data_IF_826096682199
#
_entry.id   IF_826096682199
#
_cell.length_a   1.000
_cell.length_b   1.000
_cell.length_c   1.000
_cell.angle_alpha   90.00
_cell.angle_beta   90.00
_cell.angle_gamma   90.00
#
_symmetry.space_group_name_H-M   'P 1'
#
loop_
_entity.id
_entity.type
_entity.pdbx_description
1 polymer ?
#
# COMPACT_ATOMS: atom_id res chain seq x y z
N UNK A 1 46.33 0.64 10.05
CA UNK A 1 46.40 1.16 8.89
C UNK A 1 45.36 -0.77 8.50
N UNK A 2 44.30 -0.31 7.69
CA UNK A 2 43.09 -1.19 8.00
C UNK A 2 43.30 -1.85 6.83
N UNK A 3 44.12 -3.03 6.36
CA UNK A 3 43.89 -3.54 5.92
C UNK A 3 42.57 -4.05 4.75
N UNK A 4 41.94 -3.47 3.42
CA UNK A 4 40.49 -4.50 2.95
C UNK A 4 40.86 -5.69 2.42
N UNK A 5 40.50 -6.28 3.24
CA UNK A 5 40.71 -7.84 2.00
C UNK A 5 39.88 -7.77 1.37
N UNK A 6 40.58 -8.28 -0.31
CA UNK A 6 39.82 -8.17 -1.74
C UNK A 6 39.12 -9.04 -1.70
N UNK A 7 38.94 -10.17 -0.23
CA UNK A 7 37.36 -11.13 -0.61
C UNK A 7 36.42 -10.47 0.05
N UNK A 8 35.37 -10.18 -0.44
CA UNK A 8 34.44 -10.32 0.12
C UNK A 8 33.74 -11.17 0.97
N UNK A 9 32.71 -11.08 2.29
CA UNK A 9 31.84 -12.22 2.80
C UNK A 9 31.25 -13.11 1.92
N UNK A 10 30.94 -13.11 1.42
CA UNK A 10 30.02 -13.65 -0.09
C UNK A 10 31.16 -14.63 -0.33
N UNK A 11 32.01 -14.27 -0.94
CA UNK A 11 33.16 -15.39 -1.08
C UNK A 11 33.90 -16.56 -0.47
N UNK A 12 33.93 -15.96 0.86
CA UNK A 12 34.07 -16.38 2.10
C UNK A 12 33.27 -17.92 2.04
N UNK A 13 32.33 -17.65 2.44
CA UNK A 13 30.59 -18.59 2.32
C UNK A 13 31.02 -19.70 0.73
N UNK A 14 31.03 -19.29 0.02
CA UNK A 14 31.63 -19.92 -0.84
C UNK A 14 32.38 -20.96 -0.74
N UNK A 15 34.37 -20.31 -0.12
CA UNK A 15 34.88 -21.27 -0.11
C UNK A 15 34.26 -22.55 1.45
N UNK A 16 33.39 -22.16 2.00
CA UNK A 16 33.21 -22.55 2.89
C UNK A 16 32.33 -23.05 3.05
N UNK A 17 31.32 -24.16 1.75
CA UNK A 17 30.75 -24.57 1.52
C UNK A 17 30.92 -25.89 1.05
N UNK A 18 32.23 -26.41 0.52
CA UNK A 18 32.77 -26.96 0.30
C UNK A 18 33.65 -27.68 1.43
N UNK A 19 34.21 -27.23 2.34
CA UNK A 19 34.96 -27.62 4.02
C UNK A 19 34.55 -28.17 4.76
N UNK A 20 35.23 -29.26 4.83
CA UNK A 20 34.92 -30.03 6.24
C UNK A 20 34.56 -29.28 8.01
N UNK A 21 34.27 -28.85 8.74
CA UNK A 21 33.98 -28.47 10.09
C UNK A 21 35.24 -28.21 10.82
N UNK A 22 36.39 -28.95 10.46
CA UNK A 22 37.94 -28.77 10.81
C UNK A 22 38.71 -27.92 10.45
N UNK A 23 38.63 -27.59 9.24
CA UNK A 23 39.34 -26.70 8.53
C UNK A 23 38.88 -25.15 7.79
N UNK A 24 37.75 -25.30 8.41
CA UNK A 24 36.75 -24.05 8.26
C UNK A 24 37.66 -22.83 8.43
N UNK A 25 38.70 -22.62 9.50
CA UNK A 25 39.27 -21.64 10.45
C UNK A 25 40.38 -21.20 9.71
N UNK A 26 41.30 -22.60 9.01
CA UNK A 26 42.36 -22.17 7.91
C UNK A 26 41.83 -21.37 6.71
N UNK A 27 40.45 -21.58 5.91
CA UNK A 27 40.24 -21.46 5.06
C UNK A 27 40.00 -19.92 5.21
N UNK A 28 39.39 -19.47 6.27
CA UNK A 28 39.17 -17.73 6.36
C UNK A 28 40.33 -17.23 7.00
N UNK A 29 41.23 -17.36 7.84
CA UNK A 29 42.82 -16.62 7.90
C UNK A 29 43.17 -16.60 6.61
N UNK A 30 43.37 -17.50 5.36
CA UNK A 30 43.97 -17.55 3.76
C UNK A 30 42.87 -16.69 3.38
N UNK A 31 41.72 -16.21 3.58
CA UNK A 31 40.63 -15.55 3.10
C UNK A 31 40.98 -13.88 3.70
N UNK A 32 41.82 -13.67 4.57
CA UNK A 32 42.06 -12.18 5.35
C UNK A 32 41.07 -12.24 6.54
N UNK A 33 40.06 -13.04 6.54
CA UNK A 33 39.39 -13.15 8.33
C UNK A 33 39.77 -13.46 9.31
N UNK A 34 39.91 -13.02 10.31
CA UNK A 34 40.25 -13.59 11.77
C UNK A 34 38.85 -13.49 12.17
N UNK A 35 38.66 -15.38 13.29
CA UNK A 35 37.73 -15.61 14.28
C UNK A 35 37.68 -15.13 14.97
N UNK A 36 36.48 -13.95 15.58
CA UNK A 36 36.40 -13.46 16.48
C UNK A 36 35.41 -14.52 17.41
N UNK A 37 36.71 -14.95 18.65
CA UNK A 37 36.14 -15.79 19.93
C UNK A 37 34.58 -15.01 20.27
N UNK A 38 33.29 -16.07 20.74
CA UNK A 38 31.97 -15.32 21.42
C UNK A 38 32.35 -14.38 22.49
N UNK A 39 31.81 -13.21 22.79
CA UNK A 39 32.27 -12.18 23.43
C UNK A 39 31.77 -13.12 24.95
N UNK A 40 32.87 -13.24 25.79
CA UNK A 40 32.83 -13.69 27.00
C UNK A 40 31.33 -13.29 27.82
N UNK A 41 30.05 -14.26 28.09
CA UNK A 41 29.09 -13.97 28.31
C UNK A 41 29.37 -12.85 29.96
N UNK A 42 28.21 -11.73 29.33
CA UNK A 42 28.32 -10.68 30.60
C UNK A 42 27.45 -11.23 31.52
N UNK A 43 27.45 -10.83 32.68
CA UNK A 43 27.22 -11.17 33.88
C UNK A 43 25.75 -10.54 33.71
N UNK A 44 25.09 -12.37 33.70
CA UNK A 44 23.76 -12.43 33.56
C UNK A 44 23.03 -11.64 34.65
N UNK A 45 22.25 -10.79 33.98
CA UNK A 45 20.84 -10.01 34.62
C UNK A 45 20.33 -11.01 35.97
N UNK A 46 20.02 -10.12 36.81
CA UNK A 46 19.31 -11.14 38.06
C UNK A 46 18.20 -11.94 37.15
N UNK A 47 18.94 -13.51 37.82
CA UNK A 47 17.92 -14.45 37.38
C UNK A 47 16.58 -14.24 37.99
N UNK A 48 15.44 -13.15 37.75
CA UNK A 48 13.96 -13.98 37.44
C UNK A 48 13.77 -14.81 37.53
N UNK A 49 13.13 -15.89 38.24
CA UNK A 49 13.17 -17.34 38.49
C UNK A 49 12.38 -17.79 36.97
N UNK A 50 13.01 -18.18 36.51
CA UNK A 50 12.60 -18.97 34.95
C UNK A 50 11.05 -20.21 35.60
N UNK A 51 10.04 -19.24 36.41
CA UNK A 51 9.11 -20.28 36.39
C UNK A 51 8.86 -20.19 34.89
N UNK A 52 9.12 -21.90 34.34
CA UNK A 52 8.83 -22.20 33.33
C UNK A 52 7.65 -21.69 32.40
N UNK A 53 7.55 -20.85 31.45
CA UNK A 53 6.65 -20.15 30.77
C UNK A 53 6.45 -22.09 30.27
N UNK A 54 5.75 -22.82 30.57
CA UNK A 54 4.38 -23.02 30.33
C UNK A 54 3.56 -21.84 29.88
N UNK A 55 3.49 -21.83 28.48
CA UNK A 55 2.48 -20.99 27.98
C UNK A 55 1.35 -21.50 28.75
N UNK A 56 0.51 -20.27 28.82
CA UNK A 56 -0.57 -20.95 30.17
C UNK A 56 -1.17 -21.63 29.30
N UNK A 57 -1.35 -23.23 29.43
CA UNK A 57 -2.60 -24.07 28.96
C UNK A 57 -3.52 -23.29 29.02
N UNK A 58 -4.02 -22.40 28.69
CA UNK A 58 -5.14 -22.46 27.90
C UNK A 58 -5.21 -23.42 27.55
N UNK A 59 -6.27 -24.15 28.49
CA UNK A 59 -7.62 -25.32 27.96
C UNK A 59 -7.95 -24.33 27.55
N UNK A 60 -7.27 -24.29 26.10
CA UNK A 60 -8.47 -23.95 25.44
C UNK A 60 -9.38 -25.18 25.35
N UNK A 61 -10.28 -25.57 26.03
CA UNK A 61 -11.33 -26.83 25.79
C UNK A 61 -11.78 -27.00 24.39
N UNK A 62 -10.59 -27.79 23.64
CA UNK A 62 -10.47 -27.53 22.18
C UNK A 62 -12.18 -27.70 22.01
N UNK A 63 -12.46 -26.01 21.20
CA UNK A 63 -13.83 -26.21 21.10
C UNK A 63 -14.85 -26.60 20.97
N UNK A 64 -15.41 -27.50 22.09
CA UNK A 64 -16.20 -28.54 22.29
C UNK A 64 -16.91 -28.67 20.71
N UNK A 65 -15.97 -29.98 20.01
CA UNK A 65 -16.72 -30.04 18.43
C UNK A 65 -18.07 -30.87 18.49
N UNK A 66 -18.98 -29.69 19.06
CA UNK A 66 -19.99 -30.53 18.47
C UNK A 66 -19.51 -31.59 17.35
N UNK A 67 -20.14 -32.47 17.33
CA UNK A 67 -20.00 -33.40 16.03
C UNK A 67 -20.89 -32.86 15.07
N UNK A 68 -20.10 -31.74 14.21
CA UNK A 68 -20.48 -32.05 12.86
C UNK A 68 -20.26 -32.81 12.48
N UNK A 69 -21.34 -33.52 11.57
CA UNK A 69 -20.93 -35.02 11.20
C UNK A 69 -19.77 -34.78 10.35
N UNK A 70 -19.64 -35.88 10.08
CA UNK A 70 -17.77 -35.67 9.25
C UNK A 70 -18.31 -35.08 7.97
N UNK A 71 -17.36 -34.14 8.34
CA UNK A 71 -16.92 -33.04 6.98
C UNK A 71 -15.96 -33.70 6.26
N UNK A 72 -16.42 -33.46 5.30
CA UNK A 72 -15.09 -34.44 4.51
C UNK A 72 -14.68 -32.98 3.47
N UNK A 73 -13.48 -32.90 4.24
CA UNK A 73 -12.15 -31.91 3.79
C UNK A 73 -11.75 -32.11 2.41
N UNK A 74 -12.44 -32.22 1.17
CA UNK A 74 -11.42 -32.49 -0.19
C UNK A 74 -10.05 -31.52 -0.39
N UNK A 75 -8.72 -32.52 -0.59
CA UNK A 75 -7.72 -31.77 -0.87
C UNK A 75 -7.13 -31.65 -2.03
N UNK A 76 -7.34 -31.01 -2.82
CA UNK A 76 -6.27 -30.93 -4.29
C UNK A 76 -5.48 -31.63 -4.25
N UNK A 77 -5.17 -32.97 -4.93
CA UNK A 77 -3.81 -33.68 -4.93
C UNK A 77 -2.65 -33.18 -6.14
N UNK A 78 -4.13 -33.01 -7.13
CA UNK A 78 -3.39 -32.93 -8.66
C UNK A 78 -4.60 -32.11 -9.32
N UNK A 79 -3.99 -31.27 -10.25
CA UNK A 79 -4.87 -29.97 -11.08
C UNK A 79 -4.51 -30.80 -12.55
N UNK A 80 -5.41 -30.84 -13.69
CA UNK A 80 -5.11 -30.75 -14.86
C UNK A 80 -6.06 -29.81 -15.99
N UNK A 81 -5.48 -28.66 -16.61
CA UNK A 81 -6.77 -28.62 -17.41
C UNK A 81 -6.94 -29.14 -17.95
N UNK A 82 -8.52 -29.58 -18.12
CA UNK A 82 -9.25 -30.46 -19.08
C UNK A 82 -9.60 -29.31 -20.65
N UNK A 83 -10.05 -29.89 -21.36
CA UNK A 83 -11.15 -28.62 -22.57
C UNK A 83 -12.13 -28.74 -21.55
N UNK A 84 -13.03 -27.15 -22.30
CA UNK A 84 -14.35 -27.39 -21.52
C UNK A 84 -15.16 -27.95 -21.99
N UNK A 85 -15.83 -29.07 -21.15
CA UNK A 85 -16.88 -30.11 -21.90
C UNK A 85 -17.98 -29.26 -22.30
N UNK A 86 -18.62 -29.27 -23.27
CA UNK A 86 -19.86 -28.78 -23.29
C UNK A 86 -20.58 -28.73 -21.91
N UNK A 87 -21.25 -27.78 -21.62
CA UNK A 87 -22.17 -27.75 -20.29
C UNK A 87 -23.50 -28.70 -20.70
N UNK A 88 -23.41 -29.86 -19.82
CA UNK A 88 -24.07 -31.19 -19.54
C UNK A 88 -25.90 -30.15 -19.22
N UNK A 89 -26.49 -31.01 -20.36
CA UNK A 89 -27.99 -29.87 -19.97
C UNK A 89 -28.43 -29.63 -18.73
N UNK A 90 -29.22 -28.42 -18.90
CA UNK A 90 -29.57 -27.20 -17.66
C UNK A 90 -30.74 -28.08 -16.29
N UNK A 91 -30.63 -29.26 -16.64
CA UNK A 91 -31.30 -29.96 -15.49
C UNK A 91 -30.16 -30.74 -14.19
N UNK A 92 -28.83 -30.50 -14.38
CA UNK A 92 -27.97 -30.56 -13.12
C UNK A 92 -27.84 -29.34 -12.63
N UNK A 93 -27.93 -28.24 -12.82
CA UNK A 93 -28.11 -26.57 -12.36
C UNK A 93 -29.06 -26.16 -11.72
N UNK A 94 -30.06 -26.78 -11.13
CA UNK A 94 -31.29 -26.60 -10.55
C UNK A 94 -31.75 -26.49 -9.31
N UNK A 95 -30.92 -27.66 -8.69
CA UNK A 95 -30.68 -27.99 -7.16
C UNK A 95 -29.77 -26.44 -6.67
N UNK A 96 -28.82 -26.11 -7.42
CA UNK A 96 -27.66 -25.58 -6.79
C UNK A 96 -28.45 -23.95 -7.01
N UNK A 97 -28.98 -23.48 -7.79
CA UNK A 97 -29.75 -22.49 -8.12
C UNK A 97 -30.84 -22.15 -6.99
N UNK A 98 -31.84 -23.88 -6.35
CA UNK A 98 -32.82 -23.61 -5.51
C UNK A 98 -32.32 -23.56 -4.06
N UNK A 99 -30.59 -23.69 -3.81
CA UNK A 99 -30.31 -23.65 -2.96
C UNK A 99 -30.17 -22.57 -1.78
N UNK A 100 -30.78 -22.14 -0.48
CA UNK A 100 -30.39 -20.95 0.37
C UNK A 100 -29.19 -20.07 0.02
N UNK A 101 -29.04 -18.75 -0.05
CA UNK A 101 -27.82 -18.06 -0.03
C UNK A 101 -26.57 -18.44 1.20
N UNK A 102 -25.57 -18.49 1.42
CA UNK A 102 -25.20 -18.92 2.22
C UNK A 102 -25.44 -17.08 3.74
N UNK A 103 -25.59 -17.76 4.87
CA UNK A 103 -25.78 -16.75 6.11
C UNK A 103 -24.47 -16.18 6.31
N UNK A 104 -24.85 -14.53 6.71
CA UNK A 104 -23.44 -14.01 6.94
C UNK A 104 -22.57 -15.07 8.37
N UNK A 105 -23.42 -15.89 8.75
CA UNK A 105 -23.45 -16.40 10.54
C UNK A 105 -22.02 -17.81 9.64
N UNK A 106 -22.97 -18.23 8.48
CA UNK A 106 -22.35 -19.37 7.62
C UNK A 106 -21.02 -19.17 6.85
N UNK A 107 -20.68 -17.66 6.65
CA UNK A 107 -19.55 -17.04 5.98
C UNK A 107 -18.57 -16.37 7.22
N UNK A 108 -19.06 -16.21 8.41
CA UNK A 108 -18.21 -16.18 9.27
C UNK A 108 -17.26 -17.48 9.59
N UNK A 109 -16.38 -17.53 9.02
CA UNK A 109 -15.39 -18.63 9.70
C UNK A 109 -14.92 -18.39 10.82
N UNK A 110 -14.92 -19.41 11.45
CA UNK A 110 -15.32 -19.96 13.01
C UNK A 110 -13.65 -19.17 13.71
N UNK A 111 -13.73 -18.40 14.17
CA UNK A 111 -12.31 -17.70 14.59
C UNK A 111 -10.79 -17.54 14.06
N UNK A 112 -10.92 -17.86 12.81
CA UNK A 112 -9.40 -17.28 12.34
C UNK A 112 -9.27 -16.21 11.29
N UNK A 113 -8.01 -15.82 11.70
CA UNK A 113 -7.92 -14.12 11.38
C UNK A 113 -7.99 -14.44 9.76
N UNK A 114 -8.73 -13.46 9.14
CA UNK A 114 -8.08 -13.66 7.41
C UNK A 114 -6.52 -13.24 7.50
N UNK A 115 -6.48 -13.57 6.09
CA UNK A 115 -4.89 -13.67 5.58
C UNK A 115 -4.66 -12.01 5.78
N UNK A 116 -3.10 -12.15 5.99
CA UNK A 116 -2.78 -10.56 6.09
C UNK A 116 -2.47 -9.48 4.29
N UNK A 117 -3.18 -8.65 4.40
CA UNK A 117 -3.18 -7.78 2.85
C UNK A 117 -1.99 -6.93 2.71
N UNK A 118 -0.74 -8.09 1.96
CA UNK A 118 0.30 -7.43 0.92
C UNK A 118 -0.21 -5.99 0.57
N UNK A 119 0.76 -5.02 1.38
CA UNK A 119 0.72 -3.46 0.58
C UNK A 119 0.37 -3.96 -0.81
N UNK A 120 -0.17 -2.22 -1.52
CA UNK A 120 -0.60 -1.76 -2.32
C UNK A 120 0.93 -1.24 -3.04
N UNK A 121 1.68 -0.86 -2.73
CA UNK A 121 3.11 -0.97 -2.17
C UNK A 121 4.07 -0.75 -1.48
N UNK A 122 5.75 -0.90 -1.64
CA UNK A 122 6.33 -0.81 -0.68
C UNK A 122 6.55 0.45 0.08
N UNK A 123 6.62 0.68 1.64
CA UNK A 123 6.85 2.27 2.34
C UNK A 123 7.94 2.77 1.28
N UNK A 124 8.80 2.21 1.08
CA UNK A 124 10.51 2.71 0.50
C UNK A 124 10.45 3.22 -0.78
N UNK A 125 9.46 3.05 -1.55
CA UNK A 125 8.88 3.76 -2.86
C UNK A 125 7.94 4.65 -3.10
N UNK A 126 6.96 4.54 -1.73
CA UNK A 126 5.73 5.44 -1.30
C UNK A 126 6.75 7.00 -1.16
N UNK A 127 7.23 6.38 0.02
CA UNK A 127 7.76 7.88 0.96
C UNK A 127 8.35 8.57 0.05
N UNK A 128 9.17 8.69 -0.66
CA UNK A 128 9.64 9.75 -1.31
C UNK A 128 8.52 10.96 -2.28
N UNK A 129 7.64 10.41 -2.85
CA UNK A 129 6.41 10.79 -3.09
C UNK A 129 5.90 11.60 -1.87
N UNK A 130 5.05 11.01 -0.77
CA UNK A 130 4.88 11.44 0.47
C UNK A 130 5.88 12.82 0.81
N UNK A 131 6.97 12.68 1.13
CA UNK A 131 7.65 13.82 1.25
C UNK A 131 8.08 15.16 0.94
N UNK A 132 7.40 14.70 -0.78
CA UNK A 132 7.74 16.11 -1.60
C UNK A 132 6.32 16.50 -1.67
N UNK A 133 4.86 16.03 -1.74
CA UNK A 133 3.65 16.51 -1.65
C UNK A 133 3.33 16.77 -0.52
N UNK A 134 3.54 16.19 0.87
CA UNK A 134 3.34 16.71 2.24
C UNK A 134 4.86 17.72 2.61
N UNK A 135 5.64 17.72 2.19
CA UNK A 135 7.13 18.39 2.21
C UNK A 135 6.39 20.05 2.00
N UNK A 136 8.00 20.99 2.30
CA UNK A 136 7.92 22.17 2.65
C UNK A 136 9.49 22.86 1.86
N UNK A 137 9.55 23.47 1.57
CA UNK A 137 10.69 24.35 1.28
C UNK A 137 11.02 25.38 2.80
N UNK A 138 11.94 25.26 3.19
CA UNK A 138 12.48 26.51 4.28
C UNK A 138 13.53 26.91 4.25
N UNK A 139 14.05 27.95 4.43
CA UNK A 139 14.94 28.71 4.17
C UNK A 139 15.97 28.39 5.62
N UNK A 140 17.43 27.85 4.93
CA UNK A 140 18.26 27.10 5.78
C UNK A 140 19.03 27.78 6.52
N UNK A 141 19.78 27.53 7.24
CA UNK A 141 20.82 28.64 7.64
C UNK A 141 22.06 29.24 7.34
N UNK A 142 22.48 28.35 5.98
CA UNK A 142 23.45 28.36 5.30
C UNK A 142 23.37 29.75 4.16
N UNK A 143 24.40 30.42 3.81
CA UNK A 143 23.70 31.19 2.75
C UNK A 143 23.65 30.59 1.23
N UNK A 144 23.03 30.89 0.15
CA UNK A 144 23.47 30.32 -1.37
C UNK A 144 24.39 31.89 -1.82
N UNK A 145 26.05 30.97 -2.34
CA UNK A 145 26.99 31.86 -2.69
C UNK A 145 26.92 32.60 -3.91
N UNK A 146 26.09 31.16 -4.82
CA UNK A 146 25.86 31.90 -6.13
C UNK A 146 25.08 32.80 -6.85
N UNK A 147 24.09 32.65 -5.65
CA UNK A 147 22.91 34.07 -5.86
C UNK A 147 23.29 35.11 -5.03
N UNK A 148 24.60 34.92 -3.96
CA UNK A 148 24.47 36.50 -3.18
C UNK A 148 25.38 37.28 -4.06
N UNK A 149 26.42 35.91 -4.67
CA UNK A 149 27.12 36.87 -6.06
C UNK A 149 26.51 37.48 -7.03
N UNK A 150 25.84 36.98 -7.66
CA UNK A 150 24.92 37.43 -8.68
C UNK A 150 24.19 37.90 -8.10
N UNK A 151 23.91 39.11 -7.21
CA UNK A 151 22.85 39.69 -7.04
C UNK A 151 23.64 40.61 -6.30
N UNK A 152 25.16 40.73 -6.03
CA UNK A 152 25.80 41.80 -5.75
C UNK A 152 26.46 42.27 -6.73
N UNK A 153 26.90 41.34 -7.80
CA UNK A 153 27.64 41.74 -8.99
C UNK A 153 26.42 42.68 -10.05
N UNK A 154 25.02 42.75 -9.42
CA UNK A 154 23.77 43.08 -10.38
C UNK A 154 23.66 44.67 -9.35
N UNK A 155 24.37 44.88 -8.31
CA UNK A 155 24.10 45.92 -7.55
C UNK A 155 23.12 45.85 -6.93
N UNK A 156 22.32 44.73 -6.79
CA UNK A 156 20.67 44.59 -6.20
C UNK A 156 21.00 45.02 -4.70
N UNK A 157 20.50 45.99 -4.05
CA UNK A 157 20.32 46.13 -2.80
C UNK A 157 19.76 44.48 -2.01
N UNK A 158 20.81 44.33 -0.84
CA UNK A 158 20.40 42.94 -0.13
C UNK A 158 18.96 43.31 0.77
N UNK A 159 18.21 43.68 0.37
CA UNK A 159 16.90 43.10 1.55
C UNK A 159 16.77 41.95 2.27
N UNK A 160 17.36 41.14 1.75
CA UNK A 160 17.68 39.63 3.03
C UNK A 160 18.24 38.46 1.92
N UNK A 161 19.29 38.19 2.65
CA UNK A 161 20.09 37.43 2.32
C UNK A 161 19.59 35.90 1.68
N UNK A 162 20.49 35.80 0.18
CA UNK A 162 19.43 34.42 -0.17
C UNK A 162 20.26 32.93 0.85
N UNK A 163 19.47 32.30 0.93
CA UNK A 163 19.77 31.23 1.54
C UNK A 163 19.23 30.16 1.42
N UNK A 164 19.86 28.82 1.27
CA UNK A 164 19.90 27.56 0.82
C UNK A 164 18.89 26.99 1.16
N UNK A 165 17.84 26.29 0.17
CA UNK A 165 16.66 26.15 1.06
C UNK A 165 16.56 24.89 0.91
N UNK A 166 16.23 24.32 2.07
CA UNK A 166 15.89 22.69 2.84
C UNK A 166 14.69 22.26 2.28
N UNK A 167 14.53 20.74 2.48
CA UNK A 167 13.62 20.45 2.20
C UNK A 167 12.96 19.87 3.73
N UNK A 168 11.75 20.30 4.04
CA UNK A 168 11.30 19.96 5.35
C UNK A 168 9.73 19.04 5.70
N UNK A 169 9.54 19.28 6.45
CA UNK A 169 7.98 18.55 6.30
C UNK A 169 7.36 19.73 6.30
N UNK A 170 5.69 20.17 5.90
CA UNK A 170 4.87 21.35 6.12
C UNK A 170 4.28 21.38 7.33
N UNK A 171 4.31 22.35 7.54
CA UNK A 171 3.71 22.78 9.15
C UNK A 171 2.73 22.26 9.63
N UNK A 172 1.82 22.97 8.79
CA UNK A 172 0.23 22.17 8.58
C UNK A 172 0.17 21.44 6.83
N UNK A 173 -0.56 20.38 7.15
CA UNK A 173 -1.07 19.36 5.72
C UNK A 173 -2.33 18.92 5.84
N UNK A 174 -2.78 18.97 5.00
CA UNK A 174 -4.24 17.84 5.23
C UNK A 174 -4.29 16.89 4.13
N UNK A 175 -4.55 15.65 4.63
CA UNK A 175 -5.23 14.20 3.87
C UNK A 175 -6.22 13.95 3.76
N UNK A 176 -6.72 13.49 2.45
CA UNK A 176 -8.32 13.60 2.40
C UNK A 176 -8.24 11.79 1.97
N UNK A 177 -9.21 10.91 2.73
CA UNK A 177 -9.25 9.61 2.66
C UNK A 177 -10.75 9.51 1.86
N UNK A 178 -10.99 9.21 0.58
CA UNK A 178 -11.83 8.10 0.32
C UNK A 178 -12.34 7.14 0.76
N UNK A 179 -13.44 7.25 1.54
CA UNK A 179 -14.62 7.03 2.12
C UNK A 179 -15.71 5.86 1.54
N UNK A 180 -15.59 5.79 -0.10
CA UNK A 180 -16.68 5.67 -0.72
C UNK A 180 -16.25 3.41 -0.53
N UNK A 181 -17.58 3.29 -0.16
CA UNK A 181 -17.30 1.66 -0.14
C UNK A 181 -16.97 0.74 -1.87
N UNK A 182 -17.27 1.45 -2.69
CA UNK A 182 -16.03 1.10 -4.00
C UNK A 182 -15.12 0.93 -3.54
N UNK A 183 -14.30 1.33 -3.21
CA UNK A 183 -12.82 1.84 -2.85
C UNK A 183 -12.27 0.88 -1.22
N UNK A 184 -13.57 -0.13 -0.60
CA UNK A 184 -13.78 -0.54 0.51
C UNK A 184 -12.20 -1.61 0.54
N UNK A 185 -11.98 -1.92 -0.36
CA UNK A 185 -10.83 -3.32 -0.84
C UNK A 185 -9.43 -2.41 -0.67
N UNK A 186 -8.97 -1.20 -0.65
CA UNK A 186 -8.03 -0.37 -0.57
C UNK A 186 -7.61 0.08 1.47
N UNK A 187 -8.95 0.19 1.74
CA UNK A 187 -9.44 0.68 2.85
C UNK A 187 -7.84 0.87 4.07
N UNK A 188 -7.63 -0.56 4.00
CA UNK A 188 -6.17 -0.47 4.91
C UNK A 188 -5.40 -0.29 4.60
N UNK A 189 -5.05 -0.47 3.40
CA UNK A 189 -3.62 0.72 2.76
C UNK A 189 -3.94 1.89 3.05
N UNK A 190 -4.81 2.56 3.09
CA UNK A 190 -4.95 3.99 3.48
C UNK A 190 -4.64 4.13 4.75
N UNK A 191 -5.37 3.14 5.68
CA UNK A 191 -4.96 3.24 6.88
C UNK A 191 -3.72 3.17 7.70
N UNK A 192 -3.03 1.99 7.17
CA UNK A 192 -1.29 1.62 7.32
C UNK A 192 -0.90 3.02 6.71
N UNK A 193 -1.34 3.60 5.44
CA UNK A 193 -0.79 5.16 5.10
C UNK A 193 -0.62 6.16 5.87
N UNK A 194 -2.02 6.13 6.57
CA UNK A 194 -2.07 7.69 7.50
C UNK A 194 -0.58 7.09 8.58
N UNK A 195 -0.68 6.13 9.45
CA UNK A 195 0.27 5.52 10.54
C UNK A 195 1.22 6.14 10.02
N UNK A 196 1.55 5.39 9.17
CA UNK A 196 3.21 5.63 8.60
C UNK A 196 3.71 7.49 8.00
N UNK A 197 2.44 8.12 8.09
CA UNK A 197 2.58 9.36 7.67
C UNK A 197 2.75 10.06 8.92
N UNK A 198 1.88 9.79 10.04
CA UNK A 198 1.83 10.23 11.54
C UNK A 198 3.66 9.46 12.29
N UNK A 199 3.61 8.08 12.06
CA UNK A 199 4.93 8.46 12.68
C UNK A 199 6.06 8.96 12.08
N UNK A 200 6.28 9.22 10.67
CA UNK A 200 7.49 10.27 9.81
C UNK A 200 6.93 11.25 10.06
N UNK A 201 6.37 12.06 10.03
CA UNK A 201 5.48 13.59 9.52
C UNK A 201 5.47 14.19 11.04
N UNK A 202 5.07 13.30 12.07
CA UNK A 202 4.27 13.75 13.34
C UNK A 202 3.16 13.83 12.63
N UNK A 203 2.17 14.09 13.99
CA UNK A 203 0.54 13.99 13.65
C UNK A 203 0.98 15.76 14.19
N UNK A 204 1.68 16.57 14.31
CA UNK A 204 0.93 18.05 14.76
C UNK A 204 1.03 18.74 13.61
N UNK A 205 -0.10 19.37 13.19
CA UNK A 205 -0.55 20.24 12.15
C UNK A 205 -1.03 19.40 11.07
N UNK A 206 -0.92 18.23 11.05
CA UNK A 206 -2.19 16.57 9.93
C UNK A 206 -3.05 17.51 10.23
N UNK A 207 -4.12 17.65 9.55
CA UNK A 207 -5.38 17.11 9.15
C UNK A 207 -5.76 15.93 8.96
N UNK A 208 -6.31 15.09 9.14
CA UNK A 208 -7.23 14.18 8.54
C UNK A 208 -8.61 14.02 8.13
N UNK A 209 -9.28 13.97 6.84
CA UNK A 209 -10.40 13.91 6.93
C UNK A 209 -11.09 12.70 5.62
N UNK A 210 -12.07 11.79 6.62
CA UNK A 210 -12.79 10.91 5.89
C UNK A 210 -14.15 11.29 5.05
N UNK A 211 -13.75 11.11 3.59
CA UNK A 211 -15.08 11.50 2.82
C UNK A 211 -16.06 10.39 2.87
N UNK A 212 -16.88 10.40 3.29
CA UNK A 212 -17.96 9.34 3.25
C UNK A 212 -18.35 8.80 1.78
N UNK A 213 -18.68 10.49 0.74
CA UNK A 213 -19.49 9.97 -0.03
C UNK A 213 -18.10 10.09 -1.50
N UNK A 214 -16.54 10.43 -0.57
CA UNK A 214 -15.74 10.33 -1.62
C UNK A 214 -15.65 11.62 -2.22
N UNK A 215 -16.30 12.53 -1.95
CA UNK A 215 -16.48 14.09 -2.55
C UNK A 215 -15.54 15.12 -1.51
N UNK A 216 -15.00 16.16 -1.82
CA UNK A 216 -14.63 16.75 -1.61
C UNK A 216 -15.20 18.45 -0.99
N UNK A 217 -16.64 17.91 -1.85
CA UNK A 217 -17.83 19.15 -1.85
C UNK A 217 -18.68 18.63 -0.68
N UNK A 218 -18.56 17.61 -0.29
CA UNK A 218 -19.30 17.40 0.48
C UNK A 218 -18.81 17.12 2.05
N UNK A 219 -20.11 16.51 3.22
CA UNK A 219 -19.49 16.80 4.48
C UNK A 219 -18.29 15.30 4.43
N UNK A 220 -17.49 15.74 5.37
CA UNK A 220 -16.52 15.10 5.79
C UNK A 220 -16.12 14.78 7.38
N UNK A 221 -15.87 13.68 7.75
CA UNK A 221 -15.24 13.40 9.35
C UNK A 221 -14.00 14.02 9.48
N UNK A 222 -13.32 14.67 10.13
CA UNK A 222 -12.40 14.65 11.05
C UNK A 222 -11.76 13.94 12.32
N UNK A 223 -10.78 13.19 11.23
CA UNK A 223 -9.96 11.81 12.35
C UNK A 223 -9.57 12.25 13.28
N UNK A 224 -9.13 11.86 14.24
CA UNK A 224 -10.22 10.61 15.31
C UNK A 224 -11.52 11.19 15.68
N UNK A 225 -11.56 12.39 15.81
CA UNK A 225 -13.02 12.92 15.90
C UNK A 225 -14.30 12.61 15.07
N UNK A 226 -15.00 11.92 15.40
CA UNK A 226 -16.72 11.78 14.69
C UNK A 226 -17.08 12.83 14.31
N UNK A 227 -16.27 14.52 14.30
CA UNK A 227 -16.95 15.37 14.48
C UNK A 227 -17.45 15.64 12.93
N UNK A 228 -18.42 15.75 12.04
CA UNK A 228 -18.84 16.67 10.80
C UNK A 228 -18.57 17.68 10.65
N UNK A 229 -17.43 18.01 9.55
CA UNK A 229 -17.07 19.09 8.79
C UNK A 229 -16.81 19.44 7.60
N UNK A 230 -17.11 20.68 7.10
CA UNK A 230 -16.48 20.78 5.91
C UNK A 230 -14.76 20.46 5.18
N UNK A 231 -15.15 19.84 4.46
CA UNK A 231 -13.82 19.09 3.58
C UNK A 231 -12.70 20.18 3.67
N UNK A 232 -12.36 21.03 4.26
CA UNK A 232 -11.53 22.37 3.97
C UNK A 232 -9.94 21.78 4.34
N UNK A 233 -8.98 22.37 3.73
CA UNK A 233 -7.65 22.28 4.08
C UNK A 233 -7.53 23.19 4.69
N UNK A 234 -6.04 22.90 5.55
CA UNK A 234 -5.65 23.78 6.84
C UNK A 234 -5.19 25.17 5.83
N UNK A 235 -4.82 26.22 6.24
CA UNK A 235 -4.58 27.37 5.25
C UNK A 235 -3.05 27.44 5.46
N UNK A 236 -2.78 27.00 4.06
CA UNK A 236 -1.13 27.20 3.29
C UNK A 236 -0.51 26.07 3.37
N UNK A 237 -1.37 25.15 3.95
CA UNK A 237 -0.30 23.41 3.88
C UNK A 237 -0.65 22.56 2.79
N UNK A 238 -0.44 21.60 2.23
CA UNK A 238 0.32 21.11 1.23
C UNK A 238 -1.33 19.88 1.54
N UNK A 239 -2.14 19.63 0.63
CA UNK A 239 -3.04 18.84 0.62
C UNK A 239 -2.38 17.31 -0.34
N UNK A 240 -2.88 15.69 0.01
CA UNK A 240 -2.67 14.70 -0.35
C UNK A 240 -4.48 14.42 -0.25
N UNK A 241 -4.58 13.88 -1.67
CA UNK A 241 -5.75 12.64 -2.15
C UNK A 241 -5.17 11.52 -1.69
N UNK A 242 -5.83 10.47 -0.75
CA UNK A 242 -6.03 9.24 -1.02
C UNK A 242 -7.01 8.69 -1.47
N UNK A 243 -7.51 8.35 -2.76
CA UNK A 243 -8.52 8.28 -3.72
C UNK A 243 -7.91 8.06 -5.04
N UNK A 244 -8.96 7.32 -5.40
CA UNK A 244 -8.83 7.02 -7.16
C UNK A 244 -9.64 8.63 -7.81
N UNK A 245 -9.93 9.59 -7.11
CA UNK A 245 -10.69 10.77 -7.38
C UNK A 245 -11.45 10.52 -8.63
N UNK A 246 -12.51 9.61 -8.43
CA UNK A 246 -13.74 9.08 -9.55
C UNK A 246 -13.30 8.42 -10.39
N UNK A 247 -12.15 8.33 -11.00
CA UNK A 247 -11.72 7.31 -12.06
C UNK A 247 -11.99 5.92 -12.43
N UNK A 248 -12.52 5.19 -11.20
CA UNK A 248 -12.55 3.78 -11.12
C UNK A 248 -14.04 3.58 -11.00
N UNK A 249 -14.33 3.82 -9.75
CA UNK A 249 -16.55 4.07 -9.26
C UNK A 249 -17.12 5.58 -9.39
N UNK A 250 -16.27 6.44 -9.68
CA UNK A 250 -17.23 8.02 -9.34
C UNK A 250 -17.73 8.33 -10.46
N UNK A 251 -17.38 8.05 -11.39
CA UNK A 251 -17.94 8.41 -12.83
C UNK A 251 -17.22 9.87 -13.45
N UNK A 252 -17.60 10.82 -14.36
CA UNK A 252 -16.89 12.38 -14.85
C UNK A 252 -17.49 13.01 -14.10
N UNK A 253 -18.76 12.77 -13.55
CA UNK A 253 -18.90 14.19 -12.75
C UNK A 253 -18.38 14.21 -11.05
N UNK A 254 -17.83 12.82 -10.25
CA UNK A 254 -16.86 13.46 -9.14
C UNK A 254 -15.87 13.78 -9.81
N UNK A 255 -14.82 13.28 -10.88
CA UNK A 255 -13.80 13.23 -11.44
C UNK A 255 -13.89 14.93 -11.23
N UNK A 256 -14.79 15.93 -11.75
CA UNK A 256 -14.95 17.38 -12.10
C UNK A 256 -14.72 17.77 -10.58
N UNK A 257 -15.22 17.49 -9.76
CA UNK A 257 -15.73 17.90 -8.28
C UNK A 257 -15.08 17.67 -7.70
N UNK A 258 -13.47 16.90 -7.93
CA UNK A 258 -12.19 16.61 -7.48
C UNK A 258 -11.36 17.69 -8.33
N UNK A 259 -11.67 18.02 -9.09
CA UNK A 259 -11.03 18.80 -10.51
C UNK A 259 -10.69 20.65 -10.08
N UNK A 260 -12.69 20.38 -9.62
CA UNK A 260 -12.86 22.02 -9.63
C UNK A 260 -12.11 22.58 -8.11
N UNK A 261 -11.98 21.54 -6.99
CA UNK A 261 -11.80 21.83 -5.59
C UNK A 261 -10.28 22.06 -5.96
N UNK A 262 -9.82 21.20 -6.34
CA UNK A 262 -7.80 21.77 -6.62
C UNK A 262 -7.60 22.62 -7.38
N UNK A 263 -8.60 23.15 -8.56
CA UNK A 263 -8.37 24.55 -9.44
C UNK A 263 -8.57 25.32 -8.29
N UNK A 264 -9.72 25.53 -7.27
CA UNK A 264 -9.82 26.12 -6.16
C UNK A 264 -8.59 26.86 -5.24
N UNK A 265 -8.19 25.40 -5.04
CA UNK A 265 -7.34 25.42 -3.58
C UNK A 265 -5.41 25.91 -4.55
N UNK A 266 -5.64 25.42 -5.60
CA UNK A 266 -4.20 25.80 -6.14
C UNK A 266 -3.87 27.57 -6.79
N UNK A 267 -5.59 27.96 -6.62
CA UNK A 267 -5.54 29.75 -7.02
C UNK A 267 -4.99 30.36 -5.54
N UNK A 268 -5.62 29.41 -4.52
CA UNK A 268 -5.00 29.88 -3.27
C UNK A 268 -3.69 29.47 -2.80
N UNK A 269 -2.84 29.34 -3.98
CA UNK A 269 -1.17 28.36 -3.73
C UNK A 269 -1.01 27.13 -3.00
N UNK A 270 -2.34 26.51 -2.51
CA UNK A 270 -1.97 25.34 -2.01
C UNK A 270 -1.76 24.13 -3.24
N UNK A 271 -0.65 23.63 -2.57
CA UNK A 271 -0.20 22.11 -3.78
C UNK A 271 -0.98 21.17 -3.18
N UNK A 272 -1.08 20.36 -4.49
CA UNK A 272 -2.82 19.26 -4.84
C UNK A 272 -1.76 18.26 -5.21
N UNK A 273 -1.60 17.10 -4.67
CA UNK A 273 -0.93 15.79 -4.87
C UNK A 273 -2.22 14.61 -4.88
N UNK A 274 -2.07 13.54 -4.97
CA UNK A 274 -2.80 12.35 -4.85
C UNK A 274 -2.00 11.02 -5.55
N UNK A 275 -2.70 10.40 -4.15
CA UNK A 275 -2.16 8.84 -4.63
C UNK A 275 -2.97 7.90 -4.89
N UNK A 276 -3.65 7.56 -6.29
CA UNK A 276 -4.06 6.59 -6.26
C UNK A 276 -4.14 5.20 -6.56
N UNK A 277 -4.92 4.23 -5.84
CA UNK A 277 -5.43 3.05 -6.86
C UNK A 277 -5.84 2.98 -7.73
N UNK A 278 -5.37 3.41 -8.93
CA UNK A 278 -5.96 3.74 -9.63
C UNK A 278 -4.56 3.23 -10.90
N UNK A 279 -4.77 2.31 -12.01
CA UNK A 279 -3.94 2.19 -13.54
C UNK A 279 -3.73 3.09 -13.98
N UNK A 280 -3.11 3.82 -14.54
CA UNK A 280 -2.77 5.20 -15.55
C UNK A 280 -3.48 5.49 -16.42
N UNK A 281 -3.63 4.26 -17.41
CA UNK A 281 -4.65 4.32 -18.46
C UNK A 281 -6.02 4.43 -18.03
N UNK A 282 -6.64 4.74 -17.04
CA UNK A 282 -7.74 4.76 -16.40
C UNK A 282 -8.28 6.20 -16.20
N UNK A 283 -7.05 7.09 -15.77
CA UNK A 283 -7.28 8.57 -15.47
C UNK A 283 -7.51 9.20 -16.48
N UNK A 284 -8.53 9.61 -16.11
CA UNK A 284 -8.81 11.09 -16.29
C UNK A 284 -8.25 12.25 -16.54
N UNK A 285 -7.67 13.14 -18.10
CA UNK A 285 -6.83 13.92 -18.10
C UNK A 285 -7.33 15.45 -17.26
N UNK A 286 -8.52 15.29 -17.64
CA UNK A 286 -9.00 17.06 -16.35
C UNK A 286 -8.49 16.60 -14.97
N UNK A 287 -8.35 15.26 -14.57
CA UNK A 287 -7.76 14.57 -12.95
C UNK A 287 -6.62 15.31 -12.68
N UNK A 288 -5.68 14.24 -13.89
CA UNK A 288 -4.52 14.12 -13.42
C UNK A 288 -3.44 15.85 -14.23
N UNK A 289 -4.17 16.79 -14.46
CA UNK A 289 -3.97 18.28 -14.64
C UNK A 289 -4.13 18.83 -13.90
N UNK A 290 -5.30 18.86 -12.65
CA UNK A 290 -5.55 19.33 -11.88
C UNK A 290 -5.43 18.91 -10.45
N UNK A 291 -4.53 17.53 -10.84
CA UNK A 291 -3.39 17.13 -9.73
C UNK A 291 -2.25 16.81 -9.97
N UNK A 292 -1.13 16.81 -8.87
CA UNK A 292 -0.24 16.08 -9.13
C UNK A 292 -0.15 14.18 -8.49
N UNK A 293 -0.74 13.90 -9.33
CA UNK A 293 -0.91 12.04 -9.60
C UNK A 293 0.24 11.34 -9.35
N UNK A 294 -0.13 10.30 -8.70
CA UNK A 294 0.87 8.95 -8.81
C UNK A 294 0.01 8.13 -8.51
N UNK A 295 0.14 6.88 -9.80
CA UNK A 295 -0.25 6.03 -9.26
C UNK A 295 0.83 4.88 -7.71
N UNK A 296 -0.45 4.58 -7.80
CA UNK A 296 -0.53 3.58 -6.18
C UNK A 296 -0.50 1.84 -6.16
N UNK A 297 0.44 1.18 -7.15
CA UNK A 297 0.74 0.00 -7.20
C UNK A 297 1.83 -0.37 -7.72
N UNK A 298 1.95 -2.02 -7.36
CA UNK A 298 3.40 -2.26 -8.49
C UNK A 298 3.72 -2.01 -9.52
N UNK A 299 4.89 -1.66 -9.36
CA UNK A 299 5.45 -1.37 -10.88
C UNK A 299 5.79 0.46 -11.03
N UNK A 300 4.68 0.88 -10.30
CA UNK A 300 4.69 2.23 -11.06
C UNK A 300 6.16 3.41 -10.35
N UNK A 301 6.40 3.71 -11.82
CA UNK A 301 7.73 4.60 -11.05
C UNK A 301 7.41 5.97 -10.95
N UNK A 302 7.37 6.20 -9.68
CA UNK A 302 6.70 7.70 -8.89
C UNK A 302 7.81 8.92 -9.75
N UNK A 303 7.34 9.56 -10.65
CA UNK A 303 8.04 11.05 -10.76
C UNK A 303 7.41 12.15 -10.01
N UNK A 304 8.38 13.26 -9.42
CA UNK A 304 8.70 14.49 -8.80
C UNK A 304 7.50 15.34 -10.22
N UNK A 305 6.47 15.81 -9.38
CA UNK A 305 5.61 17.02 -10.24
C UNK A 305 4.23 15.83 -11.05
N UNK A 306 3.88 14.85 -10.44
CA UNK A 306 2.72 14.25 -11.10
C UNK A 306 3.10 13.32 -12.27
N UNK A 307 2.11 12.56 -12.61
CA UNK A 307 2.75 11.52 -13.67
C UNK A 307 1.67 11.68 -14.49
N UNK A 308 1.61 11.91 -15.93
CA UNK A 308 0.64 11.89 -16.88
C UNK A 308 -0.60 10.67 -16.79
N UNK A 309 -1.51 10.59 -17.55
CA UNK A 309 -2.28 9.46 -18.06
C UNK A 309 -1.31 8.64 -18.99
N UNK A 310 -1.51 7.59 -19.31
CA UNK A 310 -0.92 6.96 -19.92
C UNK A 310 -2.25 6.55 -21.53
N UNK A 311 -1.66 6.68 -22.14
CA UNK A 311 -3.02 6.07 -23.75
C UNK A 311 -3.68 4.99 -23.42
N UNK A 312 -4.99 4.35 -23.18
CA UNK A 312 -5.51 3.18 -22.86
C UNK A 312 -5.36 2.23 -24.13
N UNK A 313 -4.24 1.69 -23.85
CA UNK A 313 -3.79 0.62 -24.48
C UNK A 313 -4.22 -0.81 -24.62
N UNK A 314 -4.96 -0.93 -23.35
CA UNK A 314 -5.91 -2.58 -23.25
C UNK A 314 -7.31 -2.72 -24.05
N UNK A 315 -7.67 -3.49 -24.85
CA UNK A 315 -9.10 -3.62 -25.48
C UNK A 315 -9.58 -3.89 -24.43
N UNK A 316 -10.89 -3.61 -24.17
CA UNK A 316 -11.88 -4.13 -23.22
C UNK A 316 -11.96 -5.53 -22.95
N UNK A 317 -12.06 -6.27 -24.07
CA UNK A 317 -11.88 -7.55 -24.09
C UNK A 317 -11.09 -8.25 -23.27
N UNK A 318 -9.63 -8.03 -23.16
CA UNK A 318 -8.64 -8.16 -22.62
C UNK A 318 -8.33 -7.70 -21.30
N UNK A 319 -9.23 -6.67 -21.03
CA UNK A 319 -9.53 -5.97 -19.39
C UNK A 319 -10.04 -7.46 -18.54
N UNK A 320 -11.16 -7.83 -19.52
CA UNK A 320 -12.41 -8.66 -18.93
C UNK A 320 -11.80 -10.21 -18.56
N UNK A 321 -11.18 -10.36 -19.61
CA UNK A 321 -10.22 -11.53 -19.44
C UNK A 321 -9.47 -11.74 -18.14
N UNK A 322 -9.13 -10.45 -17.62
CA UNK A 322 -7.81 -10.63 -16.55
C UNK A 322 -9.02 -10.76 -15.08
N UNK A 323 -10.19 -10.29 -14.86
CA UNK A 323 -11.26 -10.43 -14.18
C UNK A 323 -11.22 -11.28 -14.24
N UNK A 324 -12.33 -11.67 -15.58
CA UNK A 324 -12.50 -13.93 -15.00
C UNK A 324 -11.37 -14.61 -14.88
N UNK A 325 -10.01 -14.03 -15.37
CA UNK A 325 -9.11 -14.78 -14.42
C UNK A 325 -9.19 -15.22 -13.21
N UNK A 326 -9.07 -13.88 -12.68
CA UNK A 326 -8.63 -13.49 -11.23
C UNK A 326 -10.05 -14.22 -10.73
N UNK A 327 -11.29 -13.98 -11.17
CA UNK A 327 -12.96 -14.75 -10.79
C UNK A 327 -12.51 -16.02 -10.43
N UNK A 328 -11.95 -16.82 -12.01
CA UNK A 328 -11.69 -18.44 -11.57
C UNK A 328 -10.91 -18.77 -10.35
N UNK A 329 -9.69 -17.57 -10.63
CA UNK A 329 -9.25 -18.06 -9.16
C UNK A 329 -9.48 -17.78 -7.70
N UNK A 330 -10.24 -17.26 -8.01
CA UNK A 330 -11.71 -17.01 -6.23
C UNK A 330 -12.92 -17.99 -6.39
N UNK A 331 -13.28 -19.10 -7.61
CA UNK A 331 -14.23 -19.72 -7.44
C UNK A 331 -14.43 -20.69 -6.09
N UNK A 332 -13.51 -20.98 -5.50
CA UNK A 332 -13.17 -22.57 -4.41
C UNK A 332 -13.52 -21.43 -3.05
N UNK A 333 -13.71 -19.57 -3.11
CA UNK A 333 -13.84 -19.44 -2.17
C UNK A 333 -15.15 -18.77 -2.25
N UNK A 334 -15.87 -19.25 -0.96
CA UNK A 334 -16.97 -18.87 -0.67
C UNK A 334 -17.47 -17.55 -0.19
N UNK A 335 -16.21 -16.21 0.33
CA UNK A 335 -16.07 -15.35 0.10
C UNK A 335 -15.03 -14.31 -0.55
N UNK A 336 -15.09 -13.20 -0.79
CA UNK A 336 -14.11 -12.44 -1.64
C UNK A 336 -13.20 -11.49 -0.41
N UNK A 337 -11.83 -12.72 0.48
CA UNK A 337 -11.40 -11.58 1.54
C UNK A 337 -10.09 -10.77 0.85
N UNK A 338 -9.84 -9.74 1.11
CA UNK A 338 -9.07 -8.59 0.65
C UNK A 338 -7.57 -9.13 0.02
N UNK A 339 -7.55 -9.81 1.61
CA UNK A 339 -5.85 -10.42 1.60
C UNK A 339 -5.90 -11.65 0.80
N UNK A 340 -6.60 -12.40 -0.02
CA UNK A 340 -7.04 -13.59 -0.69
C UNK A 340 -6.61 -12.55 -2.51
N UNK A 341 -7.59 -12.01 -2.34
CA UNK A 341 -7.76 -11.38 -3.45
C UNK A 341 -6.61 -10.67 -4.40
N UNK A 342 -5.95 -9.80 -3.13
CA UNK A 342 -4.62 -9.05 -3.21
C UNK A 342 -3.64 -10.26 -3.66
N UNK A 343 -3.58 -11.15 -2.62
CA UNK A 343 -2.05 -12.41 -2.65
C UNK A 343 -2.28 -13.14 -4.56
N UNK A 344 -3.74 -12.92 -4.57
CA UNK A 344 -3.96 -14.11 -6.00
C UNK A 344 -3.35 -13.11 -7.66
N UNK A 345 -3.94 -11.78 -6.95
CA UNK A 345 -3.35 -10.87 -8.44
C UNK A 345 -2.05 -10.31 -8.31
N UNK A 346 -1.26 -10.68 -7.26
CA UNK A 346 0.14 -10.43 -7.43
C UNK A 346 1.36 -11.92 -7.58
N UNK A 347 0.33 -12.97 -7.53
CA UNK A 347 1.00 -14.17 -8.33
C UNK A 347 0.64 -14.30 -9.96
N UNK A 348 -0.52 -13.74 -10.12
CA UNK A 348 -0.73 -13.19 -11.93
C UNK A 348 0.34 -11.72 -12.27
N UNK A 349 1.02 -10.90 -11.29
CA UNK A 349 2.06 -10.09 -11.23
C UNK A 349 1.94 -9.09 -12.70
N UNK A 350 1.85 -9.22 -14.09
CA UNK A 350 1.77 -7.90 -14.73
C UNK A 350 0.46 -7.98 -15.94
N UNK A 351 -0.15 -9.77 -15.57
CA UNK A 351 -1.16 -10.13 -16.21
C UNK A 351 -2.89 -8.96 -14.90
N UNK A 352 -2.36 -8.73 -14.07
CA UNK A 352 -3.24 -7.72 -13.50
C UNK A 352 -2.85 -7.21 -12.27
N UNK A 353 -3.46 -5.47 -12.63
CA UNK A 353 -3.29 -4.56 -11.65
C UNK A 353 -4.23 -4.06 -10.74
N UNK A 354 -3.65 -3.54 -9.89
CA UNK A 354 -4.85 -2.50 -9.04
C UNK A 354 -6.51 -2.20 -9.40
N UNK A 355 -6.31 -1.73 -10.90
CA UNK A 355 -7.72 -1.81 -11.45
C UNK A 355 -8.12 -2.78 -11.60
N UNK A 356 -7.68 -4.32 -11.62
CA UNK A 356 -8.33 -5.26 -12.28
C UNK A 356 -8.99 -6.12 -10.48
N UNK A 357 -7.93 -5.63 -9.81
CA UNK A 357 -8.22 -5.33 -8.30
C UNK A 357 -9.30 -5.20 -7.75
N UNK A 358 -9.90 -3.83 -8.32
CA UNK A 358 -10.72 -3.29 -7.95
C UNK A 358 -12.26 -3.63 -8.93
N UNK A 359 -11.88 -3.99 -10.13
CA UNK A 359 -13.28 -4.38 -10.48
C UNK A 359 -13.74 -5.85 -10.24
N UNK A 360 -12.91 -6.69 -9.74
CA UNK A 360 -13.18 -8.33 -9.33
C UNK A 360 -14.09 -7.84 -7.89
N UNK A 361 -13.30 -6.97 -7.00
CA UNK A 361 -14.39 -6.74 -5.62
C UNK A 361 -15.29 -6.09 -5.99
N UNK A 362 -15.87 -5.70 -6.70
CA UNK A 362 -17.08 -4.68 -7.25
C UNK A 362 -17.64 -5.70 -8.24
N UNK A 363 -17.27 -6.82 -8.60
CA UNK A 363 -18.19 -7.72 -9.73
C UNK A 363 -19.06 -8.28 -8.86
N UNK A 364 -20.50 -8.24 -9.70
CA UNK A 364 -22.09 -8.86 -9.27
C UNK A 364 -22.04 -9.85 -8.55
N UNK A 365 -20.68 -10.98 -8.55
CA UNK A 365 -20.75 -12.51 -8.22
C UNK A 365 -19.75 -12.22 -7.25
N UNK A 366 -19.15 -10.95 -6.49
CA UNK A 366 -18.14 -11.29 -5.88
C UNK A 366 -19.18 -10.73 -3.50
N UNK A 367 -19.40 -11.80 -2.96
CA UNK A 367 -19.98 -11.56 -1.86
C UNK A 367 -18.67 -11.01 -1.06
N UNK A 368 -18.79 -9.57 -0.40
CA UNK A 368 -17.88 -9.14 0.04
C UNK A 368 -18.13 -8.60 1.89
#
# INVERSE_FOLDING_TARGET
>A
MNRRSVIQRGDLLRCLQGTCGGERRFVAELCGFEGAEPPERLPSEPVIPTIPFLPPRIEVEPPRLATTGTVQFLRAVRSQAKEPEPPAETAERTWLEQLPPLTPEELSGRNVPPPPTPPLQSWARTWPFLRDALGGRREGTRLEPRAAVRDAARMRPFHRLPRIKRRVWARHASVFLDGRESLACFRDDMRALVEEIKRWRGAEGLSLFWLTDGSPAGQAHRLPAPETVAAKPEAGGPVLALSDLGCLGGGTALGRVWSDHAHRWRRQGIRCSALLPCPRDRWSAEVAAAWDCAGWDRGERRRRGGQPPLARKENPADANQKVERLLTLLTPAARCERGLLRSLRLLLNQDADVGTEFDVWNHPECVN
#
